data_IF_240778414623
#
_entry.id   IF_240778414623
#
_cell.length_a   1.000
_cell.length_b   1.000
_cell.length_c   1.000
_cell.angle_alpha   90.00
_cell.angle_beta   90.00
_cell.angle_gamma   90.00
#
_symmetry.space_group_name_H-M   'P 1'
#
loop_
_entity.id
_entity.type
_entity.pdbx_description
1 polymer ?
#
# COMPACT_ATOMS: atom_id res chain seq x y z
N UNK A 1 -12.20 14.21 -0.81
CA UNK A 1 -11.96 13.22 -0.17
C UNK A 1 -12.27 11.52 -0.66
N UNK A 2 -12.61 11.99 -1.25
CA UNK A 2 -12.30 10.24 -1.84
C UNK A 2 -11.43 9.56 -2.26
N UNK A 3 -9.92 10.34 -2.24
CA UNK A 3 -8.69 9.88 -3.37
C UNK A 3 -8.01 9.38 -1.63
N UNK A 4 -8.85 10.02 -0.41
CA UNK A 4 -7.71 9.81 0.35
C UNK A 4 -8.50 8.53 1.22
N UNK A 5 -9.63 8.12 1.21
CA UNK A 5 -10.48 6.71 0.98
C UNK A 5 -9.45 6.24 0.30
N UNK A 6 -9.37 6.25 -1.13
CA UNK A 6 -8.94 5.35 -1.80
C UNK A 6 -7.46 4.90 -1.31
N UNK A 7 -6.40 5.81 -0.73
CA UNK A 7 -5.15 5.71 -0.49
C UNK A 7 -5.05 4.73 0.45
N UNK A 8 -6.54 4.85 1.64
CA UNK A 8 -5.68 4.50 2.94
C UNK A 8 -6.42 2.86 2.52
N UNK A 9 -7.31 2.42 1.64
CA UNK A 9 -7.84 1.55 0.88
C UNK A 9 -7.03 0.74 0.01
N UNK A 10 -6.15 1.32 -0.41
CA UNK A 10 -4.87 0.54 -0.97
C UNK A 10 -3.72 0.30 -0.22
N UNK A 11 -3.22 0.84 0.83
CA UNK A 11 -2.42 0.95 1.91
C UNK A 11 -2.60 -0.33 2.51
N UNK A 12 -4.33 -0.64 2.96
CA UNK A 12 -4.68 -1.96 3.67
C UNK A 12 -4.50 -3.25 2.73
N UNK A 13 -4.53 -2.75 1.07
CA UNK A 13 -4.55 -4.20 0.63
C UNK A 13 -3.05 -4.22 0.16
N UNK A 14 -2.49 -3.26 0.21
CA UNK A 14 -0.89 -3.57 -0.01
C UNK A 14 0.00 -4.54 1.48
N UNK A 15 -0.40 -3.58 2.73
CA UNK A 15 0.20 -3.66 3.71
C UNK A 15 -0.13 -5.25 3.91
N UNK A 16 -1.21 -5.51 4.25
CA UNK A 16 -1.92 -7.07 4.50
C UNK A 16 -0.97 -8.13 3.54
N UNK A 17 -1.12 -7.70 2.30
CA UNK A 17 -0.32 -8.87 1.40
C UNK A 17 1.01 -8.67 1.69
N UNK A 18 1.47 -7.93 1.49
CA UNK A 18 3.25 -7.48 1.74
C UNK A 18 3.48 -8.37 3.59
N UNK A 19 2.27 -8.05 4.18
CA UNK A 19 2.34 -8.92 5.52
C UNK A 19 2.46 -10.02 5.93
N UNK A 20 1.40 -10.49 4.61
CA UNK A 20 0.85 -11.80 5.11
C UNK A 20 2.40 -12.62 3.76
N UNK A 21 3.04 -12.09 3.38
CA UNK A 21 4.57 -12.81 2.41
C UNK A 21 5.08 -12.82 3.50
N UNK A 22 5.47 -11.86 3.98
CA UNK A 22 6.77 -11.57 5.29
C UNK A 22 6.53 -12.78 6.16
N UNK A 23 5.38 -13.42 6.52
CA UNK A 23 4.95 -13.76 7.67
C UNK A 23 4.98 -15.68 6.88
N UNK A 24 4.95 -15.63 5.97
CA UNK A 24 5.28 -17.46 4.78
C UNK A 24 3.42 -17.49 4.81
N UNK A 25 2.76 -16.75 4.84
CA UNK A 25 1.19 -17.01 4.42
C UNK A 25 1.36 -17.44 2.85
N UNK A 26 0.11 -17.86 2.72
CA UNK A 26 0.24 -18.48 1.76
C UNK A 26 -0.71 -17.56 0.95
N UNK A 27 -0.23 -16.94 -0.59
CA UNK A 27 -0.90 -15.82 -1.05
C UNK A 27 -2.06 -15.98 -1.25
N UNK A 28 -2.38 -16.78 -2.07
CA UNK A 28 -4.02 -17.53 -2.62
C UNK A 28 -5.03 -17.38 -1.28
N UNK A 29 -4.39 -18.31 -0.51
CA UNK A 29 -5.41 -18.39 0.93
C UNK A 29 -5.90 -17.22 1.38
N UNK A 30 -4.61 -15.95 1.77
CA UNK A 30 -4.52 -14.51 2.48
C UNK A 30 -6.09 -14.00 1.68
N UNK A 31 -5.90 -14.01 0.13
CA UNK A 31 -6.77 -12.97 -0.74
C UNK A 31 -8.06 -13.67 -0.89
N UNK A 32 -8.36 -15.00 -0.70
CA UNK A 32 -9.61 -15.41 -0.27
C UNK A 32 -10.09 -15.62 0.95
N UNK A 33 -9.75 -15.43 1.91
CA UNK A 33 -10.09 -14.86 3.47
C UNK A 33 -10.46 -13.23 3.02
N UNK A 34 -9.49 -13.02 2.61
CA UNK A 34 -9.78 -11.36 2.93
C UNK A 34 -11.30 -11.02 1.87
N UNK A 35 -11.27 -11.25 0.64
CA UNK A 35 -12.72 -11.38 -0.59
C UNK A 35 -13.67 -11.58 0.47
N UNK A 36 -13.64 -13.14 1.14
CA UNK A 36 -14.84 -12.85 1.99
C UNK A 36 -15.54 -11.90 2.51
N UNK A 37 -14.34 -11.35 3.54
CA UNK A 37 -14.24 -10.45 4.46
C UNK A 37 -15.53 -8.91 4.14
N UNK A 38 -16.43 -9.01 5.04
CA UNK A 38 -17.00 -7.65 5.21
C UNK A 38 -16.70 -6.35 5.39
N UNK A 39 -15.46 -6.49 5.60
CA UNK A 39 -14.29 -5.32 5.86
C UNK A 39 -14.14 -5.03 4.42
N UNK A 40 -13.73 -5.87 3.35
CA UNK A 40 -13.04 -5.57 2.42
C UNK A 40 -13.58 -5.51 1.11
N UNK A 41 -13.58 -3.98 0.44
CA UNK A 41 -14.88 -3.29 -0.47
C UNK A 41 -14.84 -4.42 -1.92
N UNK A 42 -15.17 -4.33 -2.92
CA UNK A 42 -15.36 -4.95 -4.04
C UNK A 42 -14.20 -4.52 -4.69
N UNK A 43 -13.70 -3.16 -4.95
CA UNK A 43 -13.01 -2.19 -5.03
C UNK A 43 -11.94 -3.06 -4.46
N UNK A 44 -11.64 -3.57 -3.34
CA UNK A 44 -9.86 -3.80 -2.75
C UNK A 44 -10.05 -5.47 -2.90
N UNK A 45 -11.13 -6.36 -3.03
CA UNK A 45 -11.30 -7.57 -3.24
C UNK A 45 -10.72 -8.08 -5.00
N UNK A 46 -10.99 -7.13 -5.40
CA UNK A 46 -10.47 -6.86 -7.15
C UNK A 46 -9.10 -6.26 -7.33
N UNK A 47 -8.46 -5.36 -6.67
CA UNK A 47 -6.91 -5.28 -6.62
C UNK A 47 -6.52 -6.50 -5.95
N UNK A 48 -7.04 -7.36 -4.68
CA UNK A 48 -6.07 -8.56 -3.84
C UNK A 48 -5.88 -9.16 -4.91
N UNK A 49 -6.86 -9.87 -6.34
CA UNK A 49 -6.72 -10.60 -7.75
C UNK A 49 -5.48 -10.05 -8.07
N UNK A 50 -5.19 -8.92 -8.67
CA UNK A 50 -4.36 -7.78 -9.15
C UNK A 50 -2.89 -8.75 -8.82
N UNK A 51 -2.73 -8.35 -7.69
CA UNK A 51 -1.37 -8.08 -6.93
C UNK A 51 -1.29 -9.68 -6.78
N UNK A 52 -2.38 -10.64 -6.30
CA UNK A 52 -1.78 -12.04 -6.49
C UNK A 52 -1.16 -12.37 -7.84
N UNK A 53 -1.44 -11.79 -8.52
CA UNK A 53 -1.49 -12.57 -9.91
C UNK A 53 -0.15 -11.32 -10.24
N UNK A 54 0.54 -10.54 -9.99
CA UNK A 54 1.38 -9.78 -10.35
C UNK A 54 1.49 -8.34 -11.11
N UNK A 55 0.05 -8.19 -11.18
CA UNK A 55 -1.09 -7.51 -12.40
C UNK A 55 -0.51 -5.86 -11.98
N UNK A 56 0.75 -4.81 -12.40
CA UNK A 56 0.67 -3.49 -11.93
C UNK A 56 -0.05 -2.61 -12.76
N UNK A 57 -0.17 -3.27 -13.89
CA UNK A 57 -0.57 -2.25 -15.04
C UNK A 57 -1.39 -1.08 -14.75
N UNK A 58 -1.68 0.18 -15.27
CA UNK A 58 -2.40 1.21 -14.70
C UNK A 58 -3.62 1.44 -14.65
N UNK A 59 -4.35 1.30 -13.92
CA UNK A 59 -5.47 1.66 -13.80
C UNK A 59 -6.06 3.15 -13.02
N UNK A 60 -5.20 3.29 -12.14
CA UNK A 60 -4.73 4.81 -11.26
C UNK A 60 -3.29 4.68 -11.01
N UNK A 61 -2.61 5.86 -11.54
CA UNK A 61 -1.12 5.97 -11.60
C UNK A 61 -1.34 5.98 -9.62
N UNK A 62 0.57 5.42 -9.54
CA UNK A 62 0.40 5.93 -8.14
C UNK A 62 1.18 7.20 -7.71
N UNK A 63 1.68 8.45 -8.51
CA UNK A 63 1.78 9.46 -8.57
C UNK A 63 0.55 10.54 -8.21
N UNK A 64 -0.19 9.79 -9.44
CA UNK A 64 -1.17 10.60 -9.66
C UNK A 64 -2.46 10.93 -7.95
N UNK A 65 -2.63 9.32 -7.60
CA UNK A 65 -3.00 9.20 -6.02
C UNK A 65 -1.89 10.29 -4.96
N UNK A 66 -0.88 9.43 -4.93
CA UNK A 66 0.40 10.66 -4.17
C UNK A 66 -0.29 12.59 -4.25
N UNK A 67 0.02 12.43 -5.65
CA UNK A 67 -0.16 14.15 -5.58
C UNK A 67 -1.67 14.54 -4.55
N UNK A 68 -2.93 13.60 -5.07
CA UNK A 68 -3.74 14.13 -3.84
C UNK A 68 -3.76 14.19 -2.43
N UNK A 69 -2.76 13.36 -2.43
CA UNK A 69 -2.75 13.14 -0.55
C UNK A 69 -2.02 14.01 -0.35
N UNK A 70 -0.46 14.89 -1.27
CA UNK A 70 -0.18 15.53 -0.94
C UNK A 70 -1.19 17.27 -0.53
N UNK A 71 -1.48 17.34 -1.54
CA UNK A 71 -2.53 18.47 -2.01
C UNK A 71 -3.50 18.48 -0.48
N UNK A 72 -4.17 17.30 0.35
CA UNK A 72 -4.78 17.41 1.22
C UNK A 72 -4.13 18.07 2.26
N UNK A 73 -2.25 17.60 2.55
CA UNK A 73 -1.66 17.41 3.51
C UNK A 73 -1.48 18.90 3.89
N UNK A 74 -1.04 19.55 2.53
CA UNK A 74 -0.81 21.03 2.15
C UNK A 74 -2.13 21.94 3.01
N UNK A 75 -2.88 21.34 1.83
CA UNK A 75 -4.74 22.21 3.09
C UNK A 75 -4.94 22.24 4.49
N UNK A 76 -4.39 21.14 4.65
CA UNK A 76 -4.39 20.77 6.44
C UNK A 76 -3.86 21.72 6.85
N UNK A 77 -2.65 21.40 6.77
CA UNK A 77 -1.66 22.19 7.73
C UNK A 77 -1.88 22.03 9.00
N UNK A 78 -1.49 20.72 9.05
CA UNK A 78 -1.49 20.32 11.03
C UNK A 78 -0.41 19.28 10.94
N UNK A 79 -0.02 19.39 11.97
CA UNK A 79 0.72 17.60 12.24
C UNK A 79 0.33 16.31 12.84
N UNK A 80 -1.28 16.83 13.11
CA UNK A 80 -1.82 15.69 13.99
C UNK A 80 -2.37 14.24 12.63
N UNK A 81 -2.29 14.79 11.57
CA UNK A 81 -2.36 13.52 10.71
C UNK A 81 -1.26 12.91 10.26
N UNK A 82 -0.86 12.24 11.30
CA UNK A 82 0.51 11.28 11.15
C UNK A 82 0.67 10.36 10.28
N UNK A 83 -0.67 9.15 10.36
CA UNK A 83 -1.10 8.45 9.35
C UNK A 83 -0.93 8.67 7.75
N UNK A 84 -1.52 10.00 7.86
CA UNK A 84 -1.42 10.10 6.16
C UNK A 84 -0.09 10.81 5.87
N UNK A 85 0.53 11.47 6.48
CA UNK A 85 1.80 11.63 6.47
C UNK A 85 2.87 10.45 6.20
N UNK A 86 3.05 9.69 7.14
CA UNK A 86 4.00 8.54 6.88
C UNK A 86 2.89 7.64 5.76
N UNK A 87 1.74 7.29 5.13
CA UNK A 87 1.48 7.13 3.94
C UNK A 87 1.99 7.87 2.66
N UNK A 88 2.19 9.29 2.74
CA UNK A 88 2.68 9.73 1.46
C UNK A 88 4.20 9.68 1.63
N UNK A 89 4.99 9.38 2.72
CA UNK A 89 6.41 9.29 2.66
C UNK A 89 6.69 7.93 2.30
N UNK A 90 5.90 6.85 2.28
CA UNK A 90 6.09 5.61 1.87
C UNK A 90 5.81 5.52 0.42
N UNK A 91 4.75 5.96 -0.11
CA UNK A 91 4.19 6.35 -1.40
C UNK A 91 5.43 7.52 -2.33
N UNK A 92 5.97 8.11 -1.64
CA UNK A 92 7.10 9.20 -1.93
C UNK A 92 8.16 8.47 -2.57
N UNK A 93 8.74 7.50 -1.83
CA UNK A 93 9.90 6.63 -1.78
C UNK A 93 9.53 5.53 -2.57
N UNK A 94 8.33 5.44 -3.33
CA UNK A 94 7.79 4.57 -4.05
C UNK A 94 8.14 5.26 -5.39
N UNK A 95 7.74 6.15 -5.59
CA UNK A 95 7.77 7.25 -6.66
C UNK A 95 9.15 7.52 -6.97
N UNK A 96 9.93 7.73 -6.11
CA UNK A 96 11.20 7.95 -6.55
C UNK A 96 12.01 6.87 -6.71
N UNK A 97 11.98 5.83 -6.16
CA UNK A 97 12.44 4.46 -7.19
C UNK A 97 11.51 4.32 -8.30
N UNK A 98 11.26 5.09 -9.13
CA UNK A 98 10.48 4.89 -10.47
C UNK A 98 9.32 4.03 -10.48
N UNK A 99 8.21 3.77 -9.58
CA UNK A 99 7.65 3.01 -9.62
C UNK A 99 5.76 3.83 -10.03
N UNK A 100 6.26 5.73 -9.80
CA UNK A 100 5.11 6.33 -9.67
C UNK A 100 4.07 6.32 -11.23
N UNK A 101 4.39 5.12 -12.18
CA UNK A 101 3.86 5.33 -13.54
C UNK A 101 2.69 4.36 -13.57
N UNK A 102 3.02 3.20 -12.54
CA UNK A 102 2.22 1.66 -12.55
C UNK A 102 1.10 1.92 -11.41
N UNK A 103 0.21 1.10 -11.62
CA UNK A 103 -0.97 1.37 -10.33
C UNK A 103 -0.27 1.61 -8.91
N UNK A 104 -1.42 2.35 -8.29
CA UNK A 104 -1.44 2.50 -7.00
C UNK A 104 -1.16 1.12 -6.30
N UNK A 105 -1.42 0.13 -7.02
CA UNK A 105 -0.90 -0.87 -5.85
C UNK A 105 0.45 -1.61 -6.23
N UNK A 106 1.09 -0.71 -6.89
CA UNK A 106 2.23 -1.41 -7.03
C UNK A 106 3.44 -0.93 -5.47
N UNK A 107 2.71 -0.22 -4.74
CA UNK A 107 3.26 0.24 -3.30
C UNK A 107 3.43 -1.28 -2.32
N UNK A 108 2.83 -2.23 -2.67
CA UNK A 108 3.17 -3.44 -2.00
C UNK A 108 4.40 -4.80 -2.52
N UNK A 109 4.53 -4.24 -3.86
CA UNK A 109 6.13 -4.32 -4.32
C UNK A 109 7.13 -3.56 -3.60
N UNK A 110 6.65 -2.16 -3.04
CA UNK A 110 7.50 -1.41 -2.24
C UNK A 110 7.93 -1.93 -1.16
N UNK A 111 6.63 -2.16 -0.53
CA UNK A 111 6.92 -2.95 0.72
C UNK A 111 7.68 -3.93 0.98
N UNK A 112 7.38 -4.75 -0.34
CA UNK A 112 8.65 -6.24 0.14
C UNK A 112 9.76 -5.80 -0.51
N UNK A 113 10.30 -5.41 -1.14
CA UNK A 113 11.60 -4.73 -1.78
C UNK A 113 12.27 -3.94 -0.44
N UNK A 114 11.57 -3.03 0.23
CA UNK A 114 12.15 -2.75 1.35
C UNK A 114 12.02 -3.45 2.62
N UNK A 115 11.37 -5.05 2.67
CA UNK A 115 11.52 -5.45 3.83
C UNK A 115 12.68 -6.49 3.78
N UNK A 116 13.65 -5.85 4.42
CA UNK A 116 15.72 -6.41 4.39
C UNK A 116 15.38 -7.29 5.68
N UNK A 117 15.86 -6.89 6.89
CA UNK A 117 16.48 -7.39 8.27
C UNK A 117 14.84 -7.73 8.65
N UNK A 118 14.18 -8.99 9.31
CA UNK A 118 13.34 -9.00 10.29
C UNK A 118 12.77 -8.39 11.47
N UNK A 119 12.14 -8.01 11.52
CA UNK A 119 11.53 -6.79 13.00
C UNK A 119 12.45 -7.25 14.50
N UNK A 120 12.48 -8.22 14.34
CA UNK A 120 13.42 -9.11 15.42
C UNK A 120 15.01 -9.38 15.79
N UNK A 121 15.45 -9.15 14.22
CA UNK A 121 16.80 -9.22 14.45
C UNK A 121 17.09 -7.01 14.22
N UNK A 122 16.40 -6.42 13.90
CA UNK A 122 16.51 -5.41 13.97
C UNK A 122 16.23 -4.66 14.91
N UNK A 123 16.01 -5.14 16.05
CA UNK A 123 16.11 -4.60 17.55
C UNK A 123 17.05 -5.52 17.76
N UNK A 124 17.60 -6.40 17.80
CA UNK A 124 18.62 -6.39 18.24
C UNK A 124 19.78 -6.01 17.62
N UNK A 125 19.98 -5.41 16.64
CA UNK A 125 21.07 -4.34 16.63
C UNK A 125 20.91 -3.54 17.15
N UNK A 126 20.30 -2.94 17.56
CA UNK A 126 19.70 -1.53 18.57
C UNK A 126 20.86 -2.12 19.80
#
# INVERSE_FOLDING_TARGET
MNNIWLAFATEAVATSLALARRLGLETEKVVDALGDSPLVSAWQAAKLQRIAKGEYSTQFALSLALKDVHLALQAADDDRFAALASLADEWQQAVDDGLGDQDLTVVTRALEQQGGTPRRERAADL
#
